data_IF_900886187920
#
_entry.id   IF_900886187920
#
_cell.length_a   1.000
_cell.length_b   1.000
_cell.length_c   1.000
_cell.angle_alpha   90.00
_cell.angle_beta   90.00
_cell.angle_gamma   90.00
#
_symmetry.space_group_name_H-M   'P 1'
#
loop_
_entity.id
_entity.type
_entity.pdbx_description
1 polymer ?
#
# COMPACT_ATOMS: atom_id res chain seq x y z
N UNK A 1 -4.83 -89.59 5.48
CA UNK A 1 -4.73 -88.90 4.44
C UNK A 1 -5.66 -88.11 4.16
N UNK A 2 -5.55 -86.87 4.22
CA UNK A 2 -4.91 -85.62 3.86
C UNK A 2 -5.21 -85.69 2.19
N UNK A 3 -5.35 -85.24 1.56
CA UNK A 3 -5.52 -83.97 1.14
C UNK A 3 -6.62 -82.97 0.71
N UNK A 4 -7.37 -81.80 1.04
CA UNK A 4 -8.14 -81.26 0.15
C UNK A 4 -6.74 -79.85 -0.17
N UNK A 5 -7.00 -79.52 -1.12
CA UNK A 5 -6.07 -78.43 -2.31
C UNK A 5 -7.18 -77.47 -1.87
N UNK A 6 -6.48 -76.65 -1.26
CA UNK A 6 -8.05 -75.14 -1.12
C UNK A 6 -7.33 -74.22 -2.14
N UNK A 7 -8.34 -74.32 -3.19
CA UNK A 7 -7.57 -72.97 -4.29
C UNK A 7 -7.37 -71.64 -3.82
N UNK A 8 -6.45 -71.26 -3.63
CA UNK A 8 -6.16 -69.68 -3.77
C UNK A 8 -7.17 -69.01 -4.78
N UNK A 9 -7.29 -68.21 -4.01
CA UNK A 9 -8.49 -67.20 -4.88
C UNK A 9 -7.49 -65.88 -5.12
N UNK A 10 -7.27 -65.61 -6.53
CA UNK A 10 -6.15 -64.44 -6.87
C UNK A 10 -7.32 -63.23 -6.49
N UNK A 11 -6.33 -62.34 -5.76
CA UNK A 11 -5.97 -61.58 -5.40
C UNK A 11 -6.32 -59.77 -5.67
N UNK A 12 -7.31 -59.28 -5.89
CA UNK A 12 -8.27 -58.70 -6.68
C UNK A 12 -7.63 -57.24 -6.26
N UNK A 13 -6.44 -57.21 -5.22
CA UNK A 13 -5.71 -56.14 -4.73
C UNK A 13 -4.93 -55.39 -5.74
N UNK A 14 -4.29 -54.85 -6.82
CA UNK A 14 -3.02 -55.05 -7.75
C UNK A 14 -3.79 -53.88 -8.38
N UNK A 15 -4.82 -54.12 -9.31
CA UNK A 15 -5.96 -53.30 -10.24
C UNK A 15 -6.43 -51.92 -9.35
N UNK A 16 -7.02 -51.97 -8.08
CA UNK A 16 -7.01 -50.67 -7.62
C UNK A 16 -6.02 -49.79 -7.41
N UNK A 17 -4.98 -49.65 -7.11
CA UNK A 17 -3.65 -49.05 -6.58
C UNK A 17 -3.28 -48.16 -7.94
N UNK A 18 -3.31 -49.07 -9.18
CA UNK A 18 -2.98 -48.72 -10.51
C UNK A 18 -3.35 -47.51 -10.89
N UNK A 19 -4.59 -47.41 -10.89
CA UNK A 19 -5.82 -46.40 -11.56
C UNK A 19 -5.90 -45.51 -10.52
N UNK A 20 -5.77 -45.54 -8.85
CA UNK A 20 -5.37 -44.51 -8.28
C UNK A 20 -3.98 -43.49 -8.53
N UNK A 21 -3.27 -44.07 -8.66
CA UNK A 21 -1.67 -43.09 -9.05
C UNK A 21 -2.17 -43.08 -10.63
N UNK A 22 -2.75 -43.08 -11.27
CA UNK A 22 -3.00 -42.09 -12.79
C UNK A 22 -3.91 -40.57 -12.75
N UNK A 23 -4.75 -41.18 -11.25
CA UNK A 23 -5.47 -39.99 -11.40
C UNK A 23 -4.78 -39.01 -10.51
N UNK A 24 -3.84 -39.11 -9.49
CA UNK A 24 -3.41 -38.90 -8.46
C UNK A 24 -2.34 -37.54 -9.06
N UNK A 25 -1.88 -38.15 -10.45
CA UNK A 25 -0.20 -37.72 -11.57
C UNK A 25 -1.23 -36.81 -12.33
N UNK A 26 -2.21 -36.85 -12.42
CA UNK A 26 -3.16 -35.72 -13.73
C UNK A 26 -3.40 -34.75 -12.22
N UNK A 27 -3.72 -35.20 -11.33
CA UNK A 27 -3.70 -33.80 -10.63
C UNK A 27 -2.93 -32.78 -10.27
N UNK A 28 -1.72 -33.50 -10.10
CA UNK A 28 -0.02 -32.77 -10.28
C UNK A 28 0.07 -32.03 -11.26
N UNK A 29 -0.06 -32.31 -12.30
CA UNK A 29 0.55 -31.78 -13.83
C UNK A 29 -0.42 -30.74 -14.42
N UNK A 30 -2.25 -30.72 -13.92
CA UNK A 30 -2.81 -29.65 -14.01
C UNK A 30 -2.30 -27.88 -13.06
N UNK A 31 -1.71 -28.88 -11.84
CA UNK A 31 -1.26 -27.61 -10.79
C UNK A 31 0.11 -27.33 -11.58
N UNK A 32 0.84 -27.83 -12.27
CA UNK A 32 2.04 -27.56 -12.70
C UNK A 32 2.12 -26.81 -13.55
N UNK A 33 0.89 -27.02 -14.69
CA UNK A 33 0.77 -26.01 -16.21
C UNK A 33 -0.12 -24.80 -15.29
N UNK A 34 -0.68 -24.94 -14.01
CA UNK A 34 -1.30 -23.47 -13.71
C UNK A 34 -0.49 -22.40 -12.87
N UNK A 35 0.63 -23.20 -12.35
CA UNK A 35 2.30 -22.31 -11.77
C UNK A 35 2.79 -21.37 -13.04
N UNK A 36 3.07 -22.48 -14.16
CA UNK A 36 3.66 -22.54 -15.32
C UNK A 36 3.42 -20.97 -15.82
N UNK A 37 1.87 -20.70 -15.76
CA UNK A 37 0.94 -19.43 -16.69
C UNK A 37 1.14 -18.64 -15.16
N UNK A 38 0.91 -18.98 -14.14
CA UNK A 38 1.02 -17.80 -13.04
C UNK A 38 2.32 -17.12 -13.18
N UNK A 39 3.06 -18.33 -12.61
CA UNK A 39 4.90 -17.00 -13.40
C UNK A 39 5.04 -16.60 -14.39
N UNK A 40 4.27 -17.53 -15.64
CA UNK A 40 4.57 -16.17 -16.97
C UNK A 40 3.46 -15.12 -16.97
N UNK A 41 2.61 -15.08 -16.60
CA UNK A 41 1.83 -13.52 -16.21
C UNK A 41 1.98 -12.51 -15.28
N UNK A 42 3.03 -13.06 -14.37
CA UNK A 42 4.04 -12.37 -13.45
C UNK A 42 5.09 -11.77 -13.61
N UNK A 43 5.94 -12.83 -15.06
CA UNK A 43 6.66 -12.22 -15.74
C UNK A 43 6.63 -10.84 -16.79
N UNK A 44 5.34 -11.21 -17.51
CA UNK A 44 5.15 -9.87 -18.26
C UNK A 44 4.38 -8.91 -17.94
N UNK A 45 3.79 -8.78 -16.62
CA UNK A 45 3.52 -7.74 -15.67
C UNK A 45 4.42 -7.09 -15.01
N UNK A 46 5.46 -7.65 -14.73
CA UNK A 46 6.79 -6.98 -13.84
C UNK A 46 7.35 -6.58 -14.95
N UNK A 47 8.02 -6.84 -16.57
CA UNK A 47 8.22 -5.92 -17.15
C UNK A 47 7.67 -5.01 -17.77
N UNK A 48 6.45 -5.41 -17.97
CA UNK A 48 5.24 -3.80 -18.20
C UNK A 48 5.28 -3.27 -17.16
N UNK A 49 5.87 -3.31 -16.01
CA UNK A 49 5.90 -2.34 -14.98
C UNK A 49 7.45 -1.88 -14.77
N UNK A 50 8.50 -2.41 -15.45
CA UNK A 50 9.77 -1.79 -15.62
C UNK A 50 10.00 -0.65 -16.75
N UNK A 51 9.26 -1.06 -17.57
CA UNK A 51 9.09 -0.14 -19.10
C UNK A 51 9.26 1.11 -19.02
N UNK A 52 8.62 2.08 -18.05
CA UNK A 52 8.79 3.16 -17.31
C UNK A 52 9.58 3.56 -16.71
N UNK A 53 10.07 2.84 -15.77
CA UNK A 53 10.75 2.97 -15.54
C UNK A 53 12.91 2.86 -16.17
N UNK A 54 12.94 1.97 -17.06
CA UNK A 54 13.94 1.75 -17.92
C UNK A 54 13.77 3.32 -18.89
N UNK A 55 12.81 3.89 -19.06
CA UNK A 55 12.18 5.35 -20.16
C UNK A 55 12.71 6.31 -19.05
N UNK A 56 12.65 5.94 -17.85
CA UNK A 56 12.70 7.04 -17.04
C UNK A 56 14.86 7.55 -16.75
N UNK A 57 15.06 6.55 -16.44
CA UNK A 57 16.69 5.89 -16.44
C UNK A 57 17.42 6.43 -18.00
N UNK A 58 17.08 5.69 -19.13
CA UNK A 58 17.44 5.92 -20.57
C UNK A 58 17.06 7.76 -21.12
N UNK A 59 16.11 8.63 -20.29
CA UNK A 59 15.73 10.04 -19.91
C UNK A 59 16.71 10.93 -19.64
N UNK A 60 17.32 10.37 -17.99
CA UNK A 60 18.25 11.13 -17.76
C UNK A 60 19.38 11.00 -17.95
N UNK A 61 20.07 10.40 -18.80
CA UNK A 61 21.31 10.18 -19.73
C UNK A 61 21.10 10.53 -21.04
N UNK A 62 19.64 11.22 -21.40
CA UNK A 62 19.81 12.08 -22.45
C UNK A 62 20.49 13.37 -22.70
N UNK A 63 20.17 14.56 -24.02
CA UNK A 63 20.94 15.41 -23.89
C UNK A 63 19.34 16.05 -24.51
N UNK A 64 18.97 17.29 -23.98
CA UNK A 64 18.09 18.55 -23.90
C UNK A 64 17.30 18.13 -25.42
N UNK A 65 18.49 18.41 -26.97
CA UNK A 65 17.77 18.03 -27.81
C UNK A 65 17.16 17.06 -28.46
N UNK A 66 18.38 15.85 -27.90
CA UNK A 66 17.31 14.03 -28.23
C UNK A 66 15.69 14.07 -27.45
N UNK A 67 15.75 14.85 -26.55
CA UNK A 67 14.45 15.00 -25.76
C UNK A 67 13.25 15.32 -26.55
N UNK A 68 13.77 16.53 -27.61
CA UNK A 68 12.35 16.61 -29.07
C UNK A 68 12.99 16.40 -30.08
N UNK A 69 13.76 14.93 -30.17
CA UNK A 69 14.08 14.39 -31.69
C UNK A 69 12.93 13.26 -32.20
N UNK A 70 12.68 13.40 -32.99
CA UNK A 70 11.28 12.88 -33.71
C UNK A 70 12.45 11.58 -34.77
N UNK A 71 12.72 10.70 -34.83
CA UNK A 71 11.78 9.68 -33.49
C UNK A 71 12.16 9.45 -32.35
N UNK A 72 11.70 9.28 -31.07
CA UNK A 72 11.80 9.07 -29.84
C UNK A 72 12.70 7.78 -29.39
N UNK A 73 13.58 7.97 -29.16
CA UNK A 73 15.42 7.10 -29.22
C UNK A 73 15.17 6.52 -27.82
N UNK A 74 14.68 5.14 -27.48
CA UNK A 74 14.87 4.39 -26.36
C UNK A 74 16.39 4.37 -25.70
N UNK A 75 17.63 4.20 -26.55
CA UNK A 75 18.59 4.13 -26.07
C UNK A 75 19.41 5.75 -26.45
N UNK A 76 19.86 6.21 -25.26
CA UNK A 76 20.59 7.55 -25.85
C UNK A 76 22.09 7.49 -26.24
N UNK A 77 21.90 8.54 -27.74
CA UNK A 77 23.40 8.14 -28.14
C UNK A 77 23.89 9.82 -28.75
N UNK A 78 24.71 10.29 -27.54
CA UNK A 78 25.67 9.44 -26.83
C UNK A 78 25.34 9.65 -25.62
N UNK A 79 25.78 8.67 -24.67
CA UNK A 79 25.53 8.96 -23.29
C UNK A 79 26.19 10.08 -22.66
N UNK A 80 24.99 10.72 -21.59
CA UNK A 80 25.55 11.99 -21.04
C UNK A 80 25.54 11.92 -19.43
N UNK A 81 26.74 11.32 -19.49
CA UNK A 81 27.04 11.29 -17.51
C UNK A 81 27.01 12.55 -16.75
N UNK A 82 27.60 13.60 -17.78
CA UNK A 82 27.74 14.64 -17.30
C UNK A 82 26.30 15.62 -16.03
N UNK A 83 25.42 15.23 -17.15
CA UNK A 83 23.67 15.15 -16.28
C UNK A 83 24.04 15.64 -14.95
N UNK A 84 24.12 13.99 -14.26
CA UNK A 84 24.20 13.68 -13.07
C UNK A 84 25.27 14.96 -12.38
N UNK A 85 26.50 15.19 -12.85
CA UNK A 85 27.07 15.97 -12.06
C UNK A 85 27.09 17.41 -11.88
N UNK A 86 26.33 18.03 -13.42
CA UNK A 86 25.86 18.78 -13.41
C UNK A 86 24.37 19.27 -12.55
N UNK A 87 23.96 18.37 -12.48
CA UNK A 87 23.16 18.65 -10.87
C UNK A 87 23.19 18.88 -10.07
N UNK A 88 24.59 18.39 -9.31
CA UNK A 88 24.84 18.52 -7.56
C UNK A 88 26.05 19.75 -7.78
N UNK A 89 26.14 20.43 -9.46
CA UNK A 89 27.49 21.47 -8.96
C UNK A 89 26.80 22.69 -9.98
N UNK A 90 25.78 22.46 -10.60
CA UNK A 90 24.66 24.17 -11.13
C UNK A 90 24.10 24.26 -10.38
N UNK A 91 23.50 22.43 -9.99
CA UNK A 91 22.03 23.72 -9.28
C UNK A 91 22.22 22.92 -7.80
N UNK A 92 22.05 23.43 -6.62
CA UNK A 92 22.09 23.15 -5.49
C UNK A 92 20.91 21.85 -5.07
N UNK A 93 21.08 20.82 -5.50
CA UNK A 93 20.40 19.73 -5.62
C UNK A 93 20.72 18.92 -4.09
N UNK A 94 21.48 18.88 -3.67
CA UNK A 94 22.04 18.76 -1.82
C UNK A 94 20.67 19.48 -1.19
N UNK A 95 20.35 20.88 -1.76
CA UNK A 95 19.68 21.83 -0.21
C UNK A 95 18.41 21.29 -0.75
N UNK A 96 17.81 20.91 -1.63
CA UNK A 96 16.30 20.19 -2.45
C UNK A 96 16.22 19.18 -1.59
N UNK A 97 17.16 18.09 -1.76
CA UNK A 97 17.03 16.67 -0.83
C UNK A 97 17.01 16.53 0.09
N UNK A 98 17.39 17.82 0.92
CA UNK A 98 18.17 18.00 2.52
C UNK A 98 16.38 18.86 2.59
N UNK A 99 15.56 19.62 2.21
CA UNK A 99 14.68 20.29 2.81
C UNK A 99 13.93 19.53 2.27
N UNK A 100 13.74 18.77 2.02
CA UNK A 100 12.60 17.74 1.26
C UNK A 100 12.92 16.56 2.81
N UNK A 101 13.39 15.64 2.91
CA UNK A 101 13.83 14.86 3.77
C UNK A 101 13.82 15.67 5.40
N UNK A 102 13.90 16.67 5.68
CA UNK A 102 13.91 17.30 6.57
C UNK A 102 12.30 17.39 7.29
N UNK A 103 11.77 18.06 5.92
CA UNK A 103 10.21 18.20 6.33
C UNK A 103 9.55 17.05 6.19
N UNK A 104 10.19 15.99 5.38
CA UNK A 104 8.90 14.70 5.66
C UNK A 104 9.26 14.21 6.76
N UNK A 105 10.74 14.09 7.51
CA UNK A 105 10.51 13.38 8.90
C UNK A 105 9.97 14.17 9.94
N UNK A 106 10.16 15.81 9.86
CA UNK A 106 9.08 16.97 10.49
C UNK A 106 7.34 16.13 10.77
N UNK A 107 6.96 16.13 9.43
CA UNK A 107 5.76 15.91 9.13
C UNK A 107 5.70 14.30 10.02
N UNK A 108 6.45 13.33 9.50
CA UNK A 108 5.97 12.23 9.93
C UNK A 108 6.07 11.87 11.67
N UNK A 109 6.92 12.52 12.50
CA UNK A 109 7.04 12.87 13.79
C UNK A 109 5.88 13.42 14.21
N UNK A 110 5.33 14.69 13.75
CA UNK A 110 4.36 15.35 14.17
C UNK A 110 3.14 14.92 14.28
N UNK A 111 2.81 14.28 12.82
CA UNK A 111 1.80 13.45 12.69
C UNK A 111 1.50 12.44 13.67
N UNK A 112 2.65 11.38 13.59
CA UNK A 112 2.81 10.22 14.72
C UNK A 112 2.00 10.35 16.37
N UNK A 113 3.30 11.90 16.63
CA UNK A 113 2.66 12.30 18.09
C UNK A 113 1.44 12.67 18.51
N UNK A 114 0.80 13.37 17.34
CA UNK A 114 -0.67 13.86 17.31
C UNK A 114 -1.54 13.01 17.79
N UNK A 115 -1.82 11.45 16.16
CA UNK A 115 -2.16 10.54 16.25
C UNK A 115 -1.90 9.59 18.05
N UNK A 116 -1.26 9.66 17.55
CA UNK A 116 -0.69 9.07 19.20
C UNK A 116 -1.61 9.22 20.22
N UNK A 117 -1.86 10.86 20.24
CA UNK A 117 -2.70 11.15 21.69
C UNK A 117 -4.09 11.41 21.47
N UNK A 118 -4.31 11.70 20.43
CA UNK A 118 -6.00 11.86 20.31
C UNK A 118 -6.43 10.44 19.98
N UNK A 119 -5.27 9.22 19.84
CA UNK A 119 -6.27 8.07 19.84
C UNK A 119 -6.12 7.24 21.54
N UNK A 120 -4.72 7.60 22.14
CA UNK A 120 -4.92 7.64 23.01
C UNK A 120 -6.12 7.85 24.32
N UNK A 121 -6.01 9.27 24.11
CA UNK A 121 -7.40 10.31 24.19
C UNK A 121 -8.99 9.41 24.57
N UNK A 122 -9.06 8.59 23.16
CA UNK A 122 -10.54 7.95 23.21
C UNK A 122 -10.36 6.71 23.51
N UNK A 123 -9.32 6.23 23.79
CA UNK A 123 -9.23 4.94 23.96
C UNK A 123 -9.18 4.80 25.74
N UNK A 124 -8.28 5.76 26.13
CA UNK A 124 -8.23 5.25 27.53
C UNK A 124 -9.58 6.28 28.61
N UNK A 125 -9.97 7.46 27.95
CA UNK A 125 -10.89 8.09 28.65
C UNK A 125 -12.37 8.14 28.02
N UNK A 126 -13.40 7.67 29.72
CA UNK A 126 -14.56 7.27 29.32
C UNK A 126 -15.24 8.80 29.33
N UNK A 127 -15.58 9.29 28.36
CA UNK A 127 -16.47 11.06 28.63
C UNK A 127 -17.49 10.66 27.87
N UNK A 128 -18.65 11.71 28.17
CA UNK A 128 -19.97 11.78 28.17
C UNK A 128 -20.32 12.11 26.36
N UNK A 129 -19.17 12.82 25.75
CA UNK A 129 -19.50 13.05 24.78
C UNK A 129 -18.26 12.30 23.53
N UNK A 130 -18.15 11.55 23.59
CA UNK A 130 -17.22 10.51 22.76
C UNK A 130 -17.64 10.01 21.77
N UNK A 131 -19.12 9.64 21.42
CA UNK A 131 -19.92 9.29 20.66
C UNK A 131 -19.69 10.32 19.16
N UNK A 132 -20.11 11.59 19.29
CA UNK A 132 -20.73 12.73 18.75
C UNK A 132 -19.15 13.43 18.04
N UNK A 133 -18.39 13.25 18.95
CA UNK A 133 -16.48 13.71 18.54
C UNK A 133 -16.14 12.46 17.71
N UNK A 134 -16.22 11.43 17.85
CA UNK A 134 -15.93 10.06 16.95
C UNK A 134 -17.13 10.24 15.88
N UNK A 135 -17.97 10.58 15.56
CA UNK A 135 -18.97 10.79 14.71
C UNK A 135 -18.14 11.68 13.31
N UNK A 136 -18.14 12.87 14.22
CA UNK A 136 -17.72 14.07 13.98
C UNK A 136 -16.26 14.11 13.01
N UNK A 137 -15.51 13.69 13.48
CA UNK A 137 -14.18 13.06 13.04
C UNK A 137 -14.21 12.45 11.74
N UNK A 138 -15.28 11.47 11.80
CA UNK A 138 -15.23 10.26 10.41
C UNK A 138 -15.99 11.37 9.24
N UNK A 139 -17.28 12.09 9.56
CA UNK A 139 -17.10 12.96 9.13
C UNK A 139 -16.45 14.13 8.53
N UNK A 140 -15.49 14.43 8.87
CA UNK A 140 -14.57 15.35 8.06
C UNK A 140 -13.23 14.49 7.25
N UNK A 141 -13.42 13.23 7.44
CA UNK A 141 -12.94 12.54 6.37
C UNK A 141 -13.07 12.00 5.41
N UNK A 142 -14.49 12.43 5.19
CA UNK A 142 -15.25 12.01 4.13
C UNK A 142 -15.23 13.59 2.97
N UNK A 143 -14.53 14.37 3.61
CA UNK A 143 -14.02 15.72 2.80
C UNK A 143 -13.06 15.38 2.25
N UNK A 144 -13.50 15.64 0.45
CA UNK A 144 -12.09 15.31 -0.55
C UNK A 144 -11.00 16.63 0.16
N UNK A 145 -9.54 16.19 -0.33
CA UNK A 145 -8.69 17.19 -0.12
C UNK A 145 -8.87 18.44 -0.75
N UNK A 146 -9.25 17.84 -1.87
CA UNK A 146 -9.25 19.00 -3.09
C UNK A 146 -10.14 20.28 -2.95
N UNK A 147 -11.18 20.04 -1.68
CA UNK A 147 -12.42 20.89 -1.63
C UNK A 147 -11.38 22.19 -0.50
N UNK A 148 -10.44 21.86 0.06
CA UNK A 148 -10.19 22.50 0.83
C UNK A 148 -8.99 23.50 0.84
N UNK A 149 -8.22 22.66 -0.59
CA UNK A 149 -6.85 23.38 -0.74
C UNK A 149 -7.00 24.92 -1.25
N UNK A 150 -8.10 25.58 -2.05
CA UNK A 150 -7.90 26.78 -2.51
C UNK A 150 -7.77 27.48 -0.97
N UNK A 151 -9.10 27.21 0.05
CA UNK A 151 -9.32 27.99 1.47
C UNK A 151 -8.12 28.35 1.95
N UNK A 152 -6.96 27.36 2.28
CA UNK A 152 -6.43 26.99 2.85
C UNK A 152 -5.55 27.66 2.15
N UNK A 153 -4.59 27.84 1.10
CA UNK A 153 -4.69 28.95 0.05
C UNK A 153 -4.61 30.21 0.13
N UNK A 154 -5.99 30.65 0.40
CA UNK A 154 -6.44 32.14 0.74
C UNK A 154 -6.12 32.27 2.12
N UNK A 155 -5.96 31.21 3.11
CA UNK A 155 -5.81 31.90 4.61
C UNK A 155 -4.33 32.10 4.59
N UNK A 156 -3.38 31.23 4.23
CA UNK A 156 -1.72 31.41 4.06
C UNK A 156 -1.47 33.01 3.19
N UNK A 157 -2.20 33.01 1.97
CA UNK A 157 -1.90 34.36 1.32
C UNK A 157 -1.96 35.61 2.16
N UNK A 158 -3.36 35.56 2.95
CA UNK A 158 -3.70 36.63 4.03
C UNK A 158 -2.58 36.95 5.29
N UNK A 159 -2.19 35.61 5.47
CA UNK A 159 -1.23 35.61 6.89
C UNK A 159 0.39 36.13 6.24
N UNK A 160 0.58 36.11 4.69
CA UNK A 160 1.89 36.49 4.29
C UNK A 160 2.48 35.68 4.70
N UNK A 161 2.29 34.42 4.40
CA UNK A 161 3.32 33.33 4.58
C UNK A 161 3.05 32.28 3.57
N UNK A 162 2.35 32.80 2.22
CA UNK A 162 3.59 32.53 1.02
C UNK A 162 4.99 32.55 0.73
N UNK A 163 5.50 31.70 0.14
CA UNK A 163 7.01 31.29 -0.06
C UNK A 163 7.73 30.76 1.08
N UNK A 164 7.19 30.39 1.91
CA UNK A 164 7.57 29.60 3.24
C UNK A 164 7.11 27.88 3.33
N UNK A 165 7.98 27.59 4.21
CA UNK A 165 7.86 25.87 4.28
C UNK A 165 6.47 26.00 5.86
N UNK A 166 6.43 27.28 6.60
CA UNK A 166 5.15 27.08 7.15
C UNK A 166 3.61 26.41 6.37
N UNK A 167 3.52 27.13 5.22
CA UNK A 167 2.06 26.31 4.54
C UNK A 167 2.19 24.66 4.69
N UNK A 168 3.57 24.42 4.56
CA UNK A 168 3.25 22.19 4.82
C UNK A 168 3.29 22.22 5.84
N UNK A 169 4.15 22.69 6.87
CA UNK A 169 4.52 22.11 7.93
C UNK A 169 3.05 22.45 8.89
N UNK A 170 2.55 23.66 9.07
CA UNK A 170 1.49 23.44 9.62
C UNK A 170 0.33 22.77 9.75
N UNK A 171 -0.50 22.45 8.18
CA UNK A 171 -1.06 21.53 7.94
C UNK A 171 -1.09 20.03 8.32
N UNK A 172 0.31 19.57 8.16
CA UNK A 172 1.19 18.41 8.42
C UNK A 172 1.43 17.84 9.55
N UNK A 173 1.18 18.76 10.45
CA UNK A 173 1.40 18.89 11.97
C UNK A 173 0.24 18.31 13.11
N UNK A 174 -0.71 18.90 12.28
CA UNK A 174 -2.74 18.48 12.33
C UNK A 174 -2.88 17.05 12.01
N UNK A 175 -3.38 16.27 13.22
CA UNK A 175 -3.78 14.41 12.90
C UNK A 175 -4.82 14.54 11.99
N UNK A 176 -5.21 15.57 10.97
CA UNK A 176 -6.09 14.83 9.81
C UNK A 176 -5.14 14.82 8.51
N UNK A 177 -4.08 14.67 8.94
CA UNK A 177 -3.61 14.58 7.33
C UNK A 177 -3.25 12.87 7.24
N UNK A 178 -3.07 12.25 8.22
CA UNK A 178 -2.99 10.42 8.18
C UNK A 178 -4.50 10.31 7.80
N UNK A 179 -5.40 10.51 8.10
CA UNK A 179 -6.78 10.13 7.35
C UNK A 179 -7.03 9.64 5.91
N UNK A 180 -6.24 10.99 4.88
CA UNK A 180 -6.43 10.56 3.55
C UNK A 180 -5.55 9.89 3.03
N UNK A 181 -4.94 9.33 3.40
CA UNK A 181 -3.70 8.18 2.77
C UNK A 181 -4.85 7.03 3.03
N UNK A 182 -5.44 6.45 4.15
CA UNK A 182 -6.04 5.40 4.04
C UNK A 182 -7.19 5.38 3.52
N UNK A 183 -7.54 5.87 2.92
CA UNK A 183 -8.90 6.26 2.11
C UNK A 183 -8.50 5.29 0.72
N UNK A 184 -7.42 5.12 0.51
CA UNK A 184 -7.23 4.26 -0.90
C UNK A 184 -7.10 2.46 -0.47
N UNK A 185 -8.01 1.78 -0.79
CA UNK A 185 -7.88 0.47 -0.76
C UNK A 185 -7.89 -0.18 0.89
N UNK A 186 -7.51 0.81 2.05
CA UNK A 186 -7.48 -0.31 2.98
C UNK A 186 -9.18 -0.11 3.86
N UNK A 187 -9.95 0.76 3.47
CA UNK A 187 -11.25 1.08 4.01
C UNK A 187 -11.70 0.05 4.32
N UNK A 188 -12.02 -1.14 3.43
CA UNK A 188 -12.31 -2.33 4.04
C UNK A 188 -11.95 -3.36 5.10
N UNK A 189 -10.51 -3.02 5.07
CA UNK A 189 -9.46 -3.56 6.16
C UNK A 189 -10.06 -2.75 7.89
N UNK A 190 -9.93 -1.61 7.59
CA UNK A 190 -10.43 -1.12 9.13
C UNK A 190 -11.57 -0.61 9.46
N UNK A 191 -12.45 -0.61 8.33
CA UNK A 191 -13.90 -0.96 8.86
C UNK A 191 -14.52 -2.17 9.49
N UNK A 192 -13.86 -3.52 8.74
CA UNK A 192 -13.85 -4.57 9.47
C UNK A 192 -13.72 -4.64 11.25
N UNK A 193 -12.72 -4.24 11.51
CA UNK A 193 -11.58 -3.89 12.53
C UNK A 193 -12.37 -2.89 13.79
N UNK A 194 -12.81 -1.60 13.27
CA UNK A 194 -13.47 -0.40 13.81
C UNK A 194 -14.86 -0.65 14.54
N UNK A 195 -15.75 -1.81 13.55
CA UNK A 195 -17.36 -2.25 14.03
C UNK A 195 -17.28 -3.38 15.30
N UNK A 196 -16.19 -3.69 15.64
CA UNK A 196 -16.06 -4.52 16.80
C UNK A 196 -16.17 -4.51 17.79
N UNK A 197 -15.85 -2.81 18.45
CA UNK A 197 -16.10 -2.25 19.74
C UNK A 197 -17.96 -1.98 20.22
N UNK A 198 -18.44 -1.87 19.21
CA UNK A 198 -20.05 -1.56 19.69
C UNK A 198 -20.55 -3.66 19.93
N UNK A 199 -20.14 -4.27 19.21
CA UNK A 199 -20.66 -5.42 19.19
C UNK A 199 -20.01 -6.32 20.40
N UNK A 200 -18.86 -5.77 20.49
CA UNK A 200 -17.52 -6.74 21.60
C UNK A 200 -18.41 -5.97 23.19
N UNK A 201 -19.08 -4.77 23.17
CA UNK A 201 -19.72 -4.18 24.22
C UNK A 201 -21.02 -4.33 24.97
N UNK A 202 -21.70 -4.26 23.45
CA UNK A 202 -23.11 -5.37 24.29
C UNK A 202 -22.92 -6.75 24.27
N UNK A 203 -21.91 -7.45 24.13
CA UNK A 203 -21.50 -8.95 24.32
C UNK A 203 -21.16 -8.92 25.96
N UNK A 204 -20.50 -7.98 26.38
CA UNK A 204 -20.01 -7.29 27.56
C UNK A 204 -20.84 -7.02 28.75
N UNK A 205 -22.20 -6.45 28.08
CA UNK A 205 -23.35 -5.55 28.79
C UNK A 205 -24.27 -6.85 29.06
N UNK A 206 -24.25 -7.64 28.03
CA UNK A 206 -25.14 -8.86 28.34
C UNK A 206 -24.11 -10.12 29.08
N UNK A 207 -23.31 -10.01 29.70
CA UNK A 207 -22.98 -11.20 30.91
C UNK A 207 -23.07 -10.37 32.02
N UNK A 208 -22.99 -9.28 32.06
CA UNK A 208 -22.82 -8.32 33.71
C UNK A 208 -24.61 -8.46 34.45
N UNK A 209 -25.22 -8.74 33.39
CA UNK A 209 -26.73 -8.88 33.68
C UNK A 209 -27.89 -10.13 34.31
N UNK A 210 -26.53 -11.36 34.49
CA UNK A 210 -26.93 -12.56 34.21
C UNK A 210 -26.63 -12.78 35.70
N UNK A 211 -26.01 -12.03 37.40
CA UNK A 211 -26.23 -12.61 38.14
C UNK A 211 -26.58 -11.68 39.36
#
# INVERSE_FOLDING_TARGET
MSTIQRAERPTTSTSTRAFNQKRQQRGQQLLRLSYIWTYAVLIVLSLLILMPFLWLVSSSLKNEFQYFAIPIQWIPNPFQWSNYVEVFTQYNFAHYIFNSVWLAVYAVVATTFSSAIVAYGFARFRFRGRTPLFILLLATMMIPSQMYTIPLYIIFRNLGWIDTYLPIMVPSSLAVHLTSSCSGNSLSACHAKLMRPHVLMAAEVSASSGT
#
